data_IF_378021589548
#
_entry.id   IF_378021589548
#
_cell.length_a   1.000
_cell.length_b   1.000
_cell.length_c   1.000
_cell.angle_alpha   90.00
_cell.angle_beta   90.00
_cell.angle_gamma   90.00
#
_symmetry.space_group_name_H-M   'P 1'
#
loop_
_entity.id
_entity.type
_entity.pdbx_description
1 polymer ?
#
# COMPACT_ATOMS: atom_id res chain seq x y z
N UNK A 1 29.99 -29.54 18.51
CA UNK A 1 29.58 -29.18 16.99
C UNK A 1 29.12 -27.72 17.03
N UNK A 2 29.76 -26.53 16.64
CA UNK A 2 29.95 -25.05 16.82
C UNK A 2 28.69 -24.84 16.34
N UNK A 3 27.90 -24.12 16.58
CA UNK A 3 26.75 -23.11 16.42
C UNK A 3 27.23 -21.99 16.14
N UNK A 4 27.29 -21.71 14.34
CA UNK A 4 27.63 -20.53 13.45
C UNK A 4 27.43 -19.21 14.10
N UNK A 5 28.13 -18.34 15.37
CA UNK A 5 27.13 -17.05 15.51
C UNK A 5 26.64 -16.13 14.53
N UNK A 6 27.03 -16.89 12.87
CA UNK A 6 26.67 -15.96 11.54
C UNK A 6 24.95 -15.81 11.47
N UNK A 7 24.48 -16.79 12.00
CA UNK A 7 22.71 -16.66 11.89
C UNK A 7 21.92 -16.32 12.89
N UNK A 8 22.51 -15.83 14.67
CA UNK A 8 21.90 -15.14 15.34
C UNK A 8 22.59 -13.22 14.76
N UNK A 9 23.47 -13.15 14.34
CA UNK A 9 23.33 -11.38 13.61
C UNK A 9 22.71 -11.10 12.58
N UNK A 10 21.82 -12.24 12.03
CA UNK A 10 20.97 -11.33 10.86
C UNK A 10 19.24 -11.25 11.05
N UNK A 11 19.18 -11.87 12.67
CA UNK A 11 18.13 -11.88 13.53
C UNK A 11 17.52 -10.76 13.89
N UNK A 12 18.54 -9.75 14.59
CA UNK A 12 18.37 -8.17 15.34
C UNK A 12 18.46 -7.16 14.11
N UNK A 13 18.27 -7.20 12.85
CA UNK A 13 17.69 -6.13 11.96
C UNK A 13 16.31 -5.77 11.93
N UNK A 14 15.78 -5.03 12.52
CA UNK A 14 14.56 -4.42 12.88
C UNK A 14 13.35 -4.56 12.03
N UNK A 15 12.91 -5.76 12.78
CA UNK A 15 11.74 -6.73 12.01
C UNK A 15 10.43 -5.15 11.95
N UNK A 16 10.03 -5.05 11.29
CA UNK A 16 9.17 -4.05 10.88
C UNK A 16 7.75 -4.86 11.47
N UNK A 17 7.19 -4.03 12.35
CA UNK A 17 6.26 -4.50 13.15
C UNK A 17 5.12 -3.95 12.48
N UNK A 18 3.73 -4.72 12.56
CA UNK A 18 2.20 -3.87 12.95
C UNK A 18 2.31 -2.61 13.20
N UNK A 19 2.93 -2.49 14.55
CA UNK A 19 2.65 -1.57 15.28
C UNK A 19 3.43 -0.56 14.99
N UNK A 20 4.45 -0.80 14.28
CA UNK A 20 4.98 0.53 13.28
C UNK A 20 4.31 0.89 12.04
N UNK A 21 3.73 0.19 11.53
CA UNK A 21 2.65 0.23 10.67
C UNK A 21 1.89 1.50 11.02
N UNK A 22 1.14 0.93 12.56
CA UNK A 22 0.07 1.74 12.96
C UNK A 22 0.54 3.01 13.10
N UNK A 23 1.48 3.05 14.34
CA UNK A 23 2.02 4.68 14.50
C UNK A 23 2.77 5.48 13.37
N UNK A 24 2.82 4.93 11.97
CA UNK A 24 3.17 5.78 10.69
C UNK A 24 1.15 6.03 10.39
N UNK A 25 0.66 5.05 10.14
CA UNK A 25 -0.95 5.37 9.75
C UNK A 25 -1.43 6.41 10.94
N UNK A 26 -1.16 6.43 12.12
CA UNK A 26 -1.90 7.25 13.40
C UNK A 26 -0.74 8.62 13.05
N UNK A 27 -0.11 8.51 12.34
CA UNK A 27 0.89 9.86 12.79
C UNK A 27 0.29 11.01 12.12
N UNK A 28 0.57 12.48 12.96
CA UNK A 28 -0.42 13.91 12.83
C UNK A 28 0.15 14.29 11.11
N UNK A 29 1.32 13.41 10.37
CA UNK A 29 1.80 13.46 8.81
C UNK A 29 1.14 13.12 8.49
N UNK A 30 0.62 11.73 8.35
CA UNK A 30 -0.29 11.17 7.47
C UNK A 30 -1.95 11.32 7.74
N UNK A 31 -2.09 11.98 8.95
CA UNK A 31 -3.48 12.31 9.06
C UNK A 31 -3.86 13.67 8.79
N UNK A 32 -2.84 14.40 8.27
CA UNK A 32 -3.16 15.56 7.59
C UNK A 32 -2.74 15.38 5.72
N UNK A 33 -2.46 14.47 5.39
CA UNK A 33 -2.61 13.57 3.86
C UNK A 33 -3.98 12.97 3.79
N UNK A 34 -4.39 12.00 4.64
CA UNK A 34 -5.76 11.94 5.07
C UNK A 34 -6.97 12.59 4.58
N UNK A 35 -7.05 13.58 5.60
CA UNK A 35 -7.59 14.99 5.69
C UNK A 35 -7.62 15.51 4.06
N UNK A 36 -6.74 15.59 3.67
CA UNK A 36 -6.84 16.44 2.15
C UNK A 36 -7.67 15.63 1.03
N UNK A 37 -7.15 14.25 1.04
CA UNK A 37 -7.83 13.31 0.41
C UNK A 37 -9.28 13.05 0.53
N UNK A 38 -9.70 13.32 1.84
CA UNK A 38 -11.13 13.22 2.48
C UNK A 38 -11.85 14.79 1.55
N UNK A 39 -10.95 15.77 1.48
CA UNK A 39 -11.86 16.64 0.48
C UNK A 39 -12.24 16.65 -0.60
N UNK A 40 -13.70 16.70 -1.11
CA UNK A 40 -14.50 16.82 -1.91
C UNK A 40 -14.34 17.65 -2.89
N UNK A 41 -13.74 18.42 -2.68
CA UNK A 41 -13.10 19.80 -3.25
C UNK A 41 -11.77 19.49 -3.76
N UNK A 42 -10.92 18.91 -3.22
CA UNK A 42 -9.61 18.92 -3.45
C UNK A 42 -9.04 19.21 -4.53
N UNK A 43 -8.03 20.08 -5.08
CA UNK A 43 -7.72 20.67 -6.01
C UNK A 43 -6.00 20.35 -5.95
N UNK A 44 -5.01 20.26 -6.19
CA UNK A 44 -3.68 19.83 -5.89
C UNK A 44 -2.88 20.87 -6.98
N UNK A 45 -2.51 22.36 -6.48
CA UNK A 45 -1.37 22.95 -7.27
C UNK A 45 0.04 22.61 -6.78
N UNK A 46 0.18 22.51 -5.88
CA UNK A 46 1.31 22.23 -5.27
C UNK A 46 2.37 20.68 -5.19
N UNK A 47 2.76 20.24 -5.72
CA UNK A 47 4.42 19.26 -5.97
C UNK A 47 4.67 18.44 -5.09
N UNK A 48 4.96 18.96 -4.07
CA UNK A 48 4.95 18.37 -2.84
C UNK A 48 3.65 17.62 -2.00
N UNK A 49 2.35 18.58 -2.15
CA UNK A 49 1.67 17.70 -0.95
C UNK A 49 0.52 16.66 -2.47
N UNK A 50 0.60 16.59 -3.54
CA UNK A 50 0.59 15.55 -4.62
C UNK A 50 1.78 14.36 -4.72
N UNK A 51 2.91 14.66 -3.90
CA UNK A 51 4.15 13.95 -3.84
C UNK A 51 3.58 13.01 -2.25
N UNK A 52 2.90 13.85 -1.29
CA UNK A 52 2.93 13.40 0.00
C UNK A 52 1.60 12.50 -0.23
N UNK A 53 0.22 13.04 -0.94
CA UNK A 53 -0.70 12.15 -1.15
C UNK A 53 -0.17 10.62 -1.76
N UNK A 54 1.00 10.92 -3.31
CA UNK A 54 0.84 10.32 -3.85
C UNK A 54 1.70 8.79 -3.11
N UNK A 55 2.59 8.90 -2.04
CA UNK A 55 4.03 8.17 -1.39
C UNK A 55 2.72 7.50 -0.29
N UNK A 56 1.70 8.21 0.14
CA UNK A 56 1.01 7.86 0.81
C UNK A 56 -0.37 6.72 0.29
N UNK A 57 -0.73 6.80 -0.42
CA UNK A 57 -1.43 5.63 -1.52
C UNK A 57 -1.01 4.38 -1.79
N UNK A 58 1.02 4.86 -2.31
CA UNK A 58 1.79 3.56 -2.79
C UNK A 58 2.03 2.58 -1.21
N UNK A 59 1.75 3.38 -0.08
CA UNK A 59 2.02 2.81 1.23
C UNK A 59 1.01 1.88 1.63
N UNK A 60 -0.51 2.40 1.47
CA UNK A 60 -1.73 1.99 2.03
C UNK A 60 -2.05 0.55 0.93
N UNK A 61 -2.00 0.68 -0.97
CA UNK A 61 -1.74 -0.44 -1.21
C UNK A 61 -1.20 -1.22 -0.98
N UNK A 62 0.17 -1.20 -0.96
CA UNK A 62 1.12 -2.58 -0.03
C UNK A 62 0.98 -2.96 0.64
N UNK A 63 0.52 -2.31 1.84
CA UNK A 63 -0.14 -2.37 3.38
C UNK A 63 -1.44 -3.30 2.89
N UNK A 64 -1.91 -3.08 2.42
CA UNK A 64 -3.29 -3.60 2.51
C UNK A 64 -3.27 -4.80 0.95
N UNK A 65 -2.46 -4.98 0.29
CA UNK A 65 -2.03 -5.99 -0.60
C UNK A 65 -1.36 -7.20 -0.33
N UNK A 66 -0.39 -6.39 -0.18
CA UNK A 66 0.99 -7.23 0.27
C UNK A 66 1.95 -7.39 -0.89
N UNK A 67 1.37 -6.50 -2.02
CA UNK A 67 1.70 -6.95 -3.04
C UNK A 67 3.63 -6.26 -3.89
N UNK A 68 4.02 -7.29 -5.11
CA UNK A 68 5.28 -6.74 -5.51
C UNK A 68 4.99 -4.71 -5.88
N UNK A 69 6.54 -4.11 -5.63
CA UNK A 69 6.28 -3.10 -6.20
C UNK A 69 5.99 -2.63 -7.70
N UNK A 70 6.86 -3.77 -8.29
CA UNK A 70 6.15 -3.78 -9.38
C UNK A 70 4.64 -3.89 -10.12
N UNK A 71 3.91 -4.81 -9.16
CA UNK A 71 2.34 -4.58 -9.63
C UNK A 71 1.73 -3.40 -8.93
N UNK A 72 2.49 -2.21 -7.95
CA UNK A 72 1.53 -1.41 -7.52
C UNK A 72 2.02 -0.66 -9.11
N UNK A 73 3.04 -0.32 -9.01
CA UNK A 73 3.62 0.36 -10.10
C UNK A 73 2.47 0.59 -11.52
N UNK A 74 2.54 -1.05 -11.76
CA UNK A 74 1.80 -0.82 -13.06
C UNK A 74 0.11 -0.94 -12.78
N UNK A 75 -0.53 -0.17 -11.69
CA UNK A 75 -1.99 0.75 -11.98
C UNK A 75 -2.10 2.04 -12.51
N UNK A 76 -2.76 1.92 -13.74
CA UNK A 76 -3.24 2.67 -14.27
C UNK A 76 -4.09 3.18 -14.61
N UNK A 77 -4.45 4.26 -15.04
CA UNK A 77 -5.88 5.37 -14.82
C UNK A 77 -6.73 4.17 -15.92
N UNK A 78 -6.67 4.03 -16.95
CA UNK A 78 -7.40 2.64 -17.70
C UNK A 78 -7.82 1.63 -16.95
N UNK A 79 -7.22 1.08 -15.72
CA UNK A 79 -7.66 -0.32 -15.31
C UNK A 79 -8.33 0.38 -13.90
N UNK A 80 -8.06 1.68 -13.52
CA UNK A 80 -9.52 2.22 -12.16
C UNK A 80 -10.54 2.32 -12.94
N UNK A 81 -10.47 2.90 -14.34
CA UNK A 81 -11.73 3.17 -14.97
C UNK A 81 -12.53 1.80 -15.43
N UNK A 82 -11.88 0.59 -15.39
CA UNK A 82 -12.35 -0.48 -14.82
C UNK A 82 -12.43 -1.42 -14.39
N UNK A 83 -11.97 -0.82 -12.51
CA UNK A 83 -12.33 -1.22 -11.84
C UNK A 83 -13.33 -2.15 -11.29
N UNK A 84 -13.71 -2.92 -10.54
CA UNK A 84 -14.38 -3.58 -10.87
C UNK A 84 -15.26 -3.64 -9.05
N UNK A 85 -16.58 -2.81 -9.03
CA UNK A 85 -16.69 -2.38 -7.49
C UNK A 85 -17.51 -3.70 -6.92
N UNK A 86 -17.52 -3.55 -5.31
CA UNK A 86 -17.93 -4.26 -4.59
C UNK A 86 -18.77 -3.43 -3.42
N UNK A 87 -19.00 -3.97 -2.34
CA UNK A 87 -20.08 -3.93 -1.04
C UNK A 87 -18.62 -3.12 -0.28
N UNK A 88 -17.59 -3.98 -0.61
CA UNK A 88 -16.40 -3.56 0.45
C UNK A 88 -15.18 -2.77 -0.08
N UNK A 89 -15.06 -2.15 -1.49
CA UNK A 89 -14.83 -1.25 -2.43
C UNK A 89 -14.18 -1.85 -3.59
N UNK A 90 -13.38 -1.33 -3.91
CA UNK A 90 -12.62 -1.78 -5.59
C UNK A 90 -11.80 -3.34 -5.43
N UNK A 91 -11.83 -3.44 -7.24
CA UNK A 91 -10.61 -4.75 -7.12
C UNK A 91 -10.19 -4.14 -8.57
N UNK A 92 -8.74 -3.60 -8.63
CA UNK A 92 -8.18 -3.49 -10.05
C UNK A 92 -7.59 -4.33 -10.40
N UNK A 93 -7.50 -4.82 -11.75
CA UNK A 93 -6.96 -6.00 -12.47
C UNK A 93 -5.84 -5.63 -13.23
N UNK A 94 -4.51 -5.93 -12.68
CA UNK A 94 -3.62 -5.74 -13.84
C UNK A 94 -2.90 -6.80 -14.36
N UNK A 95 -3.50 -6.47 -16.03
CA UNK A 95 -2.86 -7.77 -16.81
C UNK A 95 -1.21 -7.38 -17.18
N UNK A 96 -0.11 -6.60 -17.02
CA UNK A 96 0.73 -6.42 -17.48
C UNK A 96 1.76 -5.97 -16.23
N UNK A 97 2.49 -7.15 -15.60
CA UNK A 97 3.42 -6.96 -14.69
C UNK A 97 4.74 -7.80 -14.69
N UNK A 98 5.35 -7.82 -13.94
CA UNK A 98 6.89 -8.86 -14.16
C UNK A 98 6.68 -10.03 -14.48
N UNK A 99 5.65 -10.64 -13.41
CA UNK A 99 5.15 -12.02 -13.56
C UNK A 99 3.53 -12.30 -14.20
N UNK A 100 3.02 -10.93 -15.34
CA UNK A 100 2.25 -11.81 -15.77
C UNK A 100 1.73 -12.93 -16.52
N UNK A 101 2.99 -14.19 -16.68
CA UNK A 101 3.20 -15.12 -16.91
C UNK A 101 2.34 -16.57 -15.96
N UNK A 102 2.25 -15.57 -15.05
CA UNK A 102 1.68 -16.57 -13.53
C UNK A 102 0.03 -15.58 -14.12
N UNK A 103 -0.21 -14.79 -14.78
CA UNK A 103 -1.51 -14.33 -14.73
C UNK A 103 -1.70 -13.13 -14.39
N UNK A 104 -2.93 -12.22 -14.40
CA UNK A 104 -3.18 -10.91 -13.90
C UNK A 104 -2.73 -10.96 -12.65
N UNK A 105 -2.67 -9.71 -12.20
CA UNK A 105 -2.34 -9.30 -10.86
C UNK A 105 -3.93 -8.52 -10.14
N UNK A 106 -4.18 -9.11 -9.18
CA UNK A 106 -5.33 -8.23 -8.43
C UNK A 106 -5.11 -7.73 -7.08
N UNK A 107 -5.24 -6.09 -7.64
CA UNK A 107 -5.31 -5.15 -6.16
C UNK A 107 -6.24 -4.89 -5.88
N UNK A 108 -6.83 -4.89 -4.98
CA UNK A 108 -7.73 -4.90 -3.74
C UNK A 108 -7.26 -3.21 -3.00
N UNK A 109 -9.01 -2.65 -3.14
CA UNK A 109 -8.97 -1.31 -2.57
C UNK A 109 -10.02 -1.34 -1.43
N UNK A 110 -10.09 -1.35 -0.60
CA UNK A 110 -11.05 -1.43 0.71
C UNK A 110 -11.63 -0.37 0.29
N UNK A 111 -13.46 0.16 0.73
CA UNK A 111 -13.63 1.98 0.81
C UNK A 111 -12.92 2.83 0.85
N UNK A 112 -12.49 2.78 2.23
CA UNK A 112 -11.20 4.26 2.21
C UNK A 112 -10.29 4.61 0.79
N UNK A 113 -9.69 3.65 1.25
CA UNK A 113 -9.00 3.58 0.01
C UNK A 113 -8.89 4.10 -1.37
N UNK A 114 -9.80 3.22 -1.48
CA UNK A 114 -10.41 3.68 -3.28
C UNK A 114 -11.30 4.57 -3.16
N UNK A 115 -11.43 5.41 -2.23
CA UNK A 115 -12.01 7.35 -1.84
C UNK A 115 -10.60 7.77 -1.89
N UNK A 116 -9.49 7.87 -1.70
CA UNK A 116 -8.26 8.14 -1.53
C UNK A 116 -7.91 8.20 -2.93
N UNK A 117 -7.49 6.73 -3.51
CA UNK A 117 -7.10 6.38 -4.71
C UNK A 117 -8.04 7.37 -6.27
N UNK A 118 -8.95 7.57 -5.97
CA UNK A 118 -10.05 8.43 -6.89
C UNK A 118 -9.57 10.33 -6.60
N UNK A 119 -9.40 10.58 -5.61
CA UNK A 119 -9.39 11.69 -4.80
C UNK A 119 -8.07 12.36 -5.52
N UNK A 120 -7.29 11.16 -5.73
CA UNK A 120 -5.56 11.93 -5.94
C UNK A 120 -5.36 11.55 -7.58
N UNK A 121 -6.48 10.66 -8.22
CA UNK A 121 -6.38 10.52 -9.50
C UNK A 121 -7.33 11.61 -10.16
N UNK A 122 -8.41 12.19 -9.38
CA UNK A 122 -9.01 13.35 -10.02
C UNK A 122 -7.61 14.47 -10.19
N UNK A 123 -7.08 14.79 -8.92
CA UNK A 123 -5.85 15.60 -8.76
C UNK A 123 -4.77 15.73 -9.95
N UNK A 124 -4.52 14.41 -10.32
CA UNK A 124 -3.44 14.22 -10.83
C UNK A 124 -3.63 14.65 -12.04
N UNK A 125 -5.29 13.95 -12.61
CA UNK A 125 -6.11 14.60 -13.86
C UNK A 125 -5.51 16.04 -14.52
N UNK A 126 -6.16 17.01 -13.56
CA UNK A 126 -6.45 18.25 -13.08
C UNK A 126 -4.68 19.33 -13.10
N UNK A 127 -3.24 18.40 -12.69
CA UNK A 127 -2.15 19.00 -12.26
C UNK A 127 -1.56 18.99 -13.87
N UNK A 128 -1.15 19.99 -13.57
CA UNK A 128 0.06 21.19 -14.44
C UNK A 128 0.68 20.10 -14.93
N UNK A 129 0.66 20.33 -16.78
CA UNK A 129 1.82 19.08 -17.32
C UNK A 129 1.58 17.36 -17.36
N UNK A 130 0.20 17.64 -16.51
CA UNK A 130 -0.19 15.86 -16.71
C UNK A 130 -1.04 15.42 -17.92
N UNK A 131 -0.71 14.92 -19.08
CA UNK A 131 -1.44 14.12 -19.97
C UNK A 131 -2.54 13.42 -19.92
N UNK A 132 -3.56 13.42 -19.52
CA UNK A 132 -4.50 12.74 -19.15
C UNK A 132 -4.79 11.56 -20.71
N UNK A 133 -4.41 11.93 -22.19
CA UNK A 133 -4.49 10.81 -23.18
C UNK A 133 -3.33 9.79 -23.23
N UNK A 134 -2.20 10.73 -23.30
CA UNK A 134 -0.79 10.10 -23.78
C UNK A 134 -0.44 9.19 -22.09
N UNK A 135 -1.24 9.61 -20.89
CA UNK A 135 -0.78 8.65 -19.47
C UNK A 135 -1.81 7.62 -19.51
N UNK A 136 -2.74 7.73 -20.50
CA UNK A 136 -4.10 6.77 -19.53
C UNK A 136 -3.79 5.19 -19.64
N UNK A 137 -2.48 5.01 -20.39
CA UNK A 137 -1.65 3.30 -20.06
C UNK A 137 -0.79 3.51 -19.08
N UNK A 138 -0.20 4.15 -18.83
CA UNK A 138 1.06 4.62 -18.02
C UNK A 138 0.51 4.56 -16.49
N UNK A 139 1.36 4.52 -15.52
CA UNK A 139 1.13 4.35 -14.23
C UNK A 139 0.70 5.59 -13.66
N UNK A 140 -0.59 5.71 -12.74
CA UNK A 140 -1.06 6.65 -11.78
C UNK A 140 -0.01 7.27 -10.93
N UNK A 141 1.07 6.63 -10.87
CA UNK A 141 2.42 6.93 -10.09
C UNK A 141 3.24 7.56 -10.11
N UNK A 142 3.31 9.18 -10.92
CA UNK A 142 4.10 9.88 -11.43
C UNK A 142 4.61 11.37 -10.83
N UNK A 143 6.09 11.29 -11.06
CA UNK A 143 6.61 12.17 -11.16
C UNK A 143 6.87 13.76 -12.03
N UNK A 144 7.24 14.68 -12.02
CA UNK A 144 7.23 15.78 -13.12
C UNK A 144 8.50 16.27 -13.03
N UNK A 145 9.23 16.26 -14.35
CA UNK A 145 10.40 16.68 -14.66
C UNK A 145 10.73 17.79 -14.56
N UNK A 146 11.67 18.09 -13.55
CA UNK A 146 11.68 20.22 -12.53
C UNK A 146 12.12 21.22 -14.24
N UNK A 147 12.62 20.62 -15.28
CA UNK A 147 13.14 21.57 -16.28
C UNK A 147 11.88 21.61 -17.02
N UNK A 148 10.81 19.89 -17.67
CA UNK A 148 9.99 20.07 -18.97
C UNK A 148 8.24 20.29 -18.22
N UNK A 149 8.66 20.07 -16.91
CA UNK A 149 7.20 20.14 -15.89
C UNK A 149 6.35 19.08 -17.09
N UNK A 150 7.04 18.10 -17.05
CA UNK A 150 5.78 17.07 -17.96
C UNK A 150 5.66 15.90 -16.56
N UNK A 151 4.99 15.06 -16.31
CA UNK A 151 4.72 14.16 -15.97
C UNK A 151 5.14 13.11 -16.59
N UNK A 152 6.33 12.00 -15.76
CA UNK A 152 6.87 10.63 -15.71
C UNK A 152 6.67 9.40 -15.69
N UNK A 153 6.61 8.69 -15.96
CA UNK A 153 5.77 7.26 -14.83
C UNK A 153 6.87 7.15 -13.99
N UNK A 154 6.52 6.72 -12.26
CA UNK A 154 7.73 6.58 -11.36
C UNK A 154 8.23 4.94 -12.06
N UNK A 155 9.89 4.66 -11.53
CA UNK A 155 10.57 3.39 -11.96
C UNK A 155 10.25 2.91 -10.76
N UNK A 156 10.68 1.37 -10.34
CA UNK A 156 10.24 0.46 -9.15
C UNK A 156 11.16 1.53 -8.22
N UNK A 157 12.32 1.84 -8.43
CA UNK A 157 12.78 2.20 -7.12
C UNK A 157 12.92 3.43 -7.00
N UNK A 158 12.28 4.30 -7.54
CA UNK A 158 11.09 5.60 -7.08
C UNK A 158 10.17 5.42 -6.35
N UNK A 159 9.68 4.38 -6.59
CA UNK A 159 8.23 3.60 -5.45
C UNK A 159 8.72 3.54 -4.45
N UNK A 160 10.02 2.54 -4.04
CA UNK A 160 10.64 2.32 -2.78
C UNK A 160 11.12 3.78 -2.15
N UNK A 161 11.54 4.27 -2.95
CA UNK A 161 12.34 6.09 -2.69
C UNK A 161 10.99 6.76 -1.66
N UNK A 162 10.24 6.80 -2.86
CA UNK A 162 8.51 7.16 -2.25
C UNK A 162 7.63 6.52 -0.77
N UNK A 163 7.78 5.03 -0.58
CA UNK A 163 7.29 4.90 0.42
C UNK A 163 8.32 4.92 1.89
N UNK A 164 10.17 4.79 1.31
CA UNK A 164 10.57 5.43 2.17
C UNK A 164 10.85 6.84 2.84
N UNK A 165 10.70 7.38 1.61
CA UNK A 165 9.67 8.90 2.19
C UNK A 165 9.03 9.18 3.12
N UNK A 166 8.02 8.29 3.20
CA UNK A 166 6.89 8.34 4.03
C UNK A 166 7.21 8.13 5.14
N UNK A 167 8.11 6.43 5.18
CA UNK A 167 8.32 5.85 6.49
C UNK A 167 9.28 6.77 7.55
N UNK A 168 10.59 7.59 6.92
CA UNK A 168 11.28 8.39 7.42
C UNK A 168 10.57 9.58 8.00
N UNK A 169 9.34 9.98 7.65
CA UNK A 169 9.03 11.10 8.41
C UNK A 169 8.40 11.19 10.15
N UNK A 170 8.45 9.51 10.18
CA UNK A 170 7.83 9.14 11.74
C UNK A 170 8.84 8.24 12.33
N UNK A 171 9.76 7.44 11.51
CA UNK A 171 10.74 6.74 12.02
C UNK A 171 11.87 7.10 11.23
N UNK A 172 13.06 6.75 12.50
CA UNK A 172 14.79 7.47 12.39
C UNK A 172 14.95 6.18 11.08
N UNK A 173 14.42 5.36 10.95
CA UNK A 173 15.22 4.03 10.39
C UNK A 173 14.72 4.15 8.45
N UNK A 174 15.50 3.22 7.69
CA UNK A 174 14.90 3.19 6.43
C UNK A 174 14.41 1.38 6.28
N UNK A 175 13.69 1.85 5.43
CA UNK A 175 12.41 0.37 4.92
C UNK A 175 12.61 0.94 3.59
N UNK A 176 11.98 -0.74 3.26
CA UNK A 176 12.05 -0.83 1.34
C UNK A 176 10.79 -1.77 2.10
N UNK A 177 9.98 -1.71 0.51
CA UNK A 177 8.86 -1.95 0.06
C UNK A 177 8.68 -3.60 0.40
N UNK A 178 9.70 -4.15 0.00
CA UNK A 178 9.74 -5.88 0.56
C UNK A 178 9.95 -5.96 1.86
N UNK A 179 11.06 -5.42 2.62
CA UNK A 179 10.93 -5.29 4.41
C UNK A 179 9.26 -5.09 5.01
N UNK A 180 8.28 -3.87 4.04
CA UNK A 180 6.83 -3.96 4.39
C UNK A 180 5.86 -5.09 4.36
N UNK A 181 6.14 -5.72 2.94
CA UNK A 181 5.61 -6.88 2.14
C UNK A 181 5.46 -8.02 3.25
N UNK A 182 7.56 -8.51 3.31
CA UNK A 182 7.23 -9.66 4.15
C UNK A 182 6.55 -9.24 5.49
N UNK A 183 6.68 -8.51 6.26
CA UNK A 183 5.82 -8.15 7.50
C UNK A 183 4.57 -8.37 7.54
N UNK A 184 3.70 -7.41 6.20
CA UNK A 184 2.17 -7.63 6.07
C UNK A 184 2.27 -9.63 5.99
N UNK A 185 2.34 -9.68 4.91
CA UNK A 185 2.85 -11.75 4.34
C UNK A 185 2.94 -12.96 5.82
N UNK A 186 3.80 -12.11 6.68
CA UNK A 186 4.22 -13.00 7.65
C UNK A 186 3.01 -12.78 8.76
N UNK A 187 2.62 -11.26 8.74
CA UNK A 187 1.58 -11.30 10.11
C UNK A 187 -0.05 -11.84 9.82
N UNK A 188 -0.14 -11.55 8.46
CA UNK A 188 -1.92 -12.11 7.90
C UNK A 188 -1.55 -13.81 7.79
N UNK A 189 -0.16 -14.62 7.54
CA UNK A 189 -0.43 -15.92 7.58
C UNK A 189 -0.34 -16.89 9.22
N UNK A 190 0.18 -16.07 10.13
CA UNK A 190 -0.05 -15.94 11.77
C UNK A 190 -1.56 -15.75 12.19
N UNK A 191 -2.45 -15.20 11.37
CA UNK A 191 -3.14 -14.39 12.03
C UNK A 191 -4.40 -15.62 11.09
N UNK A 192 -4.46 -16.12 10.09
CA UNK A 192 -5.24 -16.96 9.04
C UNK A 192 -4.40 -18.09 8.54
N UNK A 193 -4.05 -19.07 9.31
CA UNK A 193 -2.85 -19.91 8.15
C UNK A 193 -3.31 -20.74 7.63
N UNK A 194 -4.91 -21.12 7.60
CA UNK A 194 -5.59 -21.60 6.15
C UNK A 194 -5.42 -21.13 4.87
N UNK A 195 -5.57 -19.93 5.21
CA UNK A 195 -5.48 -19.10 3.68
C UNK A 195 -3.88 -19.02 3.23
N UNK A 196 -3.04 -19.76 3.14
CA UNK A 196 -1.67 -19.66 2.60
C UNK A 196 -1.64 -19.72 1.01
N UNK A 197 -2.36 -20.57 0.63
CA UNK A 197 -2.27 -20.46 -0.88
C UNK A 197 -2.90 -19.81 -1.83
N UNK A 198 -4.02 -19.24 -1.08
CA UNK A 198 -4.59 -17.80 -1.61
C UNK A 198 -3.70 -16.89 -1.45
N UNK A 199 -3.06 -16.49 -0.29
CA UNK A 199 -2.35 -15.30 -0.10
C UNK A 199 -0.90 -15.43 -1.05
N UNK A 200 -0.40 -16.78 -1.52
CA UNK A 200 0.45 -16.63 -2.58
C UNK A 200 -0.43 -16.60 -3.77
N UNK A 201 -1.30 -17.10 -4.22
CA UNK A 201 -2.25 -16.93 -5.43
C UNK A 201 -2.16 -15.49 -5.66
N UNK A 202 -2.58 -14.85 -4.77
CA UNK A 202 -2.75 -13.29 -4.48
C UNK A 202 -1.64 -12.30 -4.98
N UNK A 203 -0.03 -12.93 -4.57
CA UNK A 203 0.66 -12.79 -4.60
C UNK A 203 1.20 -12.84 -6.48
N UNK A 204 0.97 -13.35 -6.64
CA UNK A 204 1.53 -13.97 -8.06
C UNK A 204 2.83 -15.03 -7.97
N UNK A 205 2.85 -15.57 -6.78
CA UNK A 205 3.54 -15.94 -6.19
C UNK A 205 3.45 -18.04 -6.02
N UNK A 206 4.77 -18.41 -6.10
CA UNK A 206 4.55 -20.40 -5.85
C UNK A 206 4.31 -20.66 -4.37
N UNK A 207 3.95 -21.16 -3.75
CA UNK A 207 3.55 -21.36 -2.31
C UNK A 207 4.72 -21.70 -1.47
N UNK A 208 5.87 -22.32 -2.04
CA UNK A 208 7.11 -22.34 -1.60
C UNK A 208 7.92 -21.39 -1.02
N UNK A 209 7.83 -20.36 -2.42
CA UNK A 209 8.82 -19.34 -2.70
C UNK A 209 8.50 -17.89 -1.79
N UNK A 210 7.02 -18.33 -0.75
CA UNK A 210 6.41 -17.35 0.05
C UNK A 210 7.16 -17.90 1.49
N UNK A 211 7.06 -19.46 1.60
CA UNK A 211 7.18 -19.63 2.76
C UNK A 211 9.15 -19.56 2.42
N UNK A 212 9.70 -19.43 1.75
CA UNK A 212 11.29 -19.23 1.59
C UNK A 212 11.77 -17.88 2.49
N UNK A 213 11.10 -16.67 2.00
CA UNK A 213 10.82 -15.51 2.44
C UNK A 213 10.01 -14.81 3.41
N UNK A 214 9.13 -15.60 3.93
CA UNK A 214 8.81 -15.26 5.52
C UNK A 214 9.81 -15.62 6.22
N UNK A 215 9.75 -14.84 7.49
CA UNK A 215 10.62 -15.29 8.90
C UNK A 215 9.81 -15.81 9.83
N UNK A 216 9.52 -17.15 9.11
CA UNK A 216 9.04 -18.47 10.37
C UNK A 216 10.02 -18.44 11.53
N UNK A 217 10.16 -17.40 12.36
CA UNK A 217 10.57 -18.11 13.82
C UNK A 217 9.52 -17.02 14.79
N UNK A 218 8.77 -17.77 15.78
CA UNK A 218 8.48 -17.61 17.35
C UNK A 218 7.57 -15.94 17.92
N UNK A 219 6.48 -16.49 18.96
CA UNK A 219 5.62 -15.80 19.70
C UNK A 219 4.35 -15.12 19.00
N UNK A 220 3.47 -15.70 19.53
CA UNK A 220 2.33 -16.07 20.15
C UNK A 220 1.30 -14.73 20.08
N UNK A 221 -0.19 -14.93 20.49
CA UNK A 221 -1.27 -14.11 20.79
C UNK A 221 -1.25 -13.19 19.64
N UNK A 222 -2.89 -12.80 19.46
CA UNK A 222 -4.03 -12.38 19.53
C UNK A 222 -5.38 -12.67 18.53
N UNK A 223 -6.82 -13.62 18.89
CA UNK A 223 -8.20 -13.54 18.66
C UNK A 223 -8.31 -14.84 17.58
N UNK A 224 -8.91 -15.83 18.21
CA UNK A 224 -10.29 -16.20 17.67
C UNK A 224 -10.94 -16.75 16.20
N UNK A 225 -11.26 -17.81 16.29
CA UNK A 225 -11.88 -18.83 14.70
C UNK A 225 -12.76 -18.12 14.14
N UNK A 226 -12.50 -17.74 12.63
CA UNK A 226 -13.73 -17.78 11.77
C UNK A 226 -14.23 -19.00 11.03
N UNK A 227 -14.94 -19.28 11.29
CA UNK A 227 -15.87 -20.73 10.78
C UNK A 227 -15.63 -21.19 9.16
N UNK A 228 -15.51 -22.45 8.86
CA UNK A 228 -15.16 -22.45 7.33
C UNK A 228 -16.16 -22.60 6.68
N UNK A 229 -16.67 -22.19 6.17
CA UNK A 229 -17.38 -21.92 4.68
C UNK A 229 -17.33 -21.24 3.72
N UNK A 230 -16.70 -22.16 2.05
CA UNK A 230 -16.67 -22.03 1.05
C UNK A 230 -17.10 -20.16 0.62
N UNK A 231 -15.43 -19.80 0.24
CA UNK A 231 -15.54 -18.54 -0.03
C UNK A 231 -15.49 -18.12 -1.09
N UNK A 232 -16.18 -17.37 -2.12
CA UNK A 232 -16.10 -16.90 -3.68
C UNK A 232 -14.78 -15.89 -3.04
N UNK A 233 -13.99 -16.42 -4.41
CA UNK A 233 -12.55 -14.94 -4.59
C UNK A 233 -12.60 -14.01 -4.15
N UNK A 234 -14.09 -13.16 -4.08
CA UNK A 234 -13.63 -11.79 -4.13
C UNK A 234 -14.11 -11.02 -2.76
N UNK A 235 -14.81 -12.00 -1.50
CA UNK A 235 -14.56 -11.89 0.20
C UNK A 235 -13.78 -12.20 0.45
N UNK A 236 -12.85 -12.81 0.21
CA UNK A 236 -11.22 -13.02 0.50
C UNK A 236 -10.34 -12.50 0.24
N UNK A 237 -10.51 -11.27 -0.64
CA UNK A 237 -9.54 -9.98 -1.11
C UNK A 237 -9.47 -8.91 0.04
N UNK A 238 -11.23 -8.77 0.43
CA UNK A 238 -11.21 -7.88 1.29
C UNK A 238 -11.27 -8.50 2.87
N UNK A 239 -11.15 -9.50 3.34
CA UNK A 239 -10.75 -10.03 4.48
C UNK A 239 -9.57 -9.88 4.45
N UNK A 240 -8.27 -10.21 3.64
CA UNK A 240 -6.88 -10.44 3.36
C UNK A 240 -6.47 -8.66 4.07
N UNK A 241 -7.62 -7.47 3.27
CA UNK A 241 -7.27 -6.05 3.33
C UNK A 241 -7.34 -5.92 4.93
N UNK A 242 -8.81 -6.22 5.22
CA UNK A 242 -9.45 -5.56 6.56
C UNK A 242 -8.73 -6.52 8.15
N UNK A 243 -8.46 -7.56 7.49
CA UNK A 243 -6.64 -8.00 8.38
C UNK A 243 -5.50 -6.87 8.28
N UNK A 244 -5.09 -6.87 7.46
CA UNK A 244 -3.84 -5.66 7.56
C UNK A 244 -4.38 -4.11 7.36
N UNK A 245 -5.58 -4.21 7.93
CA UNK A 245 -6.14 -2.70 8.22
C UNK A 245 -6.55 -2.29 9.08
N UNK A 246 -6.64 -2.75 10.29
CA UNK A 246 -6.98 -3.06 11.69
C UNK A 246 -7.12 -1.50 12.10
N UNK A 247 -8.69 -1.25 12.41
CA UNK A 247 -9.34 -0.32 12.99
C UNK A 247 -8.96 1.43 12.56
N UNK A 248 -10.08 1.87 11.70
CA UNK A 248 -10.84 3.69 12.13
C UNK A 248 -12.10 2.93 12.02
N UNK A 249 -12.56 4.16 12.77
CA UNK A 249 -12.57 5.39 13.20
C UNK A 249 -13.64 5.35 14.76
N UNK A 250 -12.96 5.85 15.89
CA UNK A 250 -13.56 6.33 17.21
C UNK A 250 -13.95 8.07 16.55
N UNK A 251 -15.07 8.58 16.34
CA UNK A 251 -15.15 10.04 16.34
C UNK A 251 -14.46 10.53 17.73
N UNK A 252 -13.68 11.79 17.42
CA UNK A 252 -13.26 12.27 19.05
C UNK A 252 -13.71 13.98 17.98
N UNK A 253 -13.68 14.73 19.09
CA UNK A 253 -14.31 16.28 18.63
C UNK A 253 -12.65 16.87 18.66
N UNK A 254 -11.90 16.97 17.77
CA UNK A 254 -11.12 18.05 17.94
C UNK A 254 -10.74 19.24 17.37
N UNK A 255 -11.65 20.29 18.50
CA UNK A 255 -11.33 21.63 17.92
C UNK A 255 -9.97 21.77 17.77
N UNK A 256 -9.01 22.45 16.54
CA UNK A 256 -7.69 23.31 16.74
C UNK A 256 -8.45 24.35 15.96
N UNK A 257 -7.49 25.25 16.40
CA UNK A 257 -7.47 27.06 16.28
C UNK A 257 -6.88 27.24 14.70
N UNK A 258 -7.98 27.84 14.22
CA UNK A 258 -6.85 28.89 13.06
C UNK A 258 -6.53 30.06 13.37
N UNK A 259 -4.78 29.56 13.39
CA UNK A 259 -4.18 31.01 12.65
C UNK A 259 -2.59 30.83 12.74
N UNK A 260 -1.53 31.34 12.04
CA UNK A 260 -0.49 31.26 11.78
C UNK A 260 0.67 30.51 10.94
N UNK A 261 0.29 30.51 9.51
CA UNK A 261 1.77 30.54 9.40
C UNK A 261 2.46 32.05 8.83
N UNK A 262 3.85 31.78 8.76
CA UNK A 262 4.12 33.22 8.56
C UNK A 262 4.47 33.29 6.79
N UNK A 263 4.54 34.50 6.33
CA UNK A 263 4.71 34.94 4.77
C UNK A 263 6.08 34.21 4.53
#
# INVERSE_FOLDING_TARGET
MLLTPYILFFITESMITPEKILTLLKSRKVKCVERLLEDPRLLLDNRDLLYACRNYIMFCILVANGQRVGAIQAITPAAIDKARLTADGAVVTIAKHKRDYMGPAHVAFPQPLWNHVLAYTHCLRNFPGYDVRALRKSSIFVGFNPITQKATPLTTSAINKGINKLWSQVHSSSVSATKIRKSVVTHVRRSVPESRDTLAAHMSHMPGTADRYSCLYLSIFIISPVSSQTMKNERIYFKFSAITMLHGPKRWPCQCPRSSLPA
#
